data_IF_277133245811
#
_entry.id   IF_277133245811
#
_cell.length_a   1.000
_cell.length_b   1.000
_cell.length_c   1.000
_cell.angle_alpha   90.00
_cell.angle_beta   90.00
_cell.angle_gamma   90.00
#
_symmetry.space_group_name_H-M   'P 1'
#
loop_
_entity.id
_entity.type
_entity.pdbx_description
1 polymer ?
#
# COMPACT_ATOMS: atom_id res chain seq x y z
N UNK A 1 -14.45 -9.73 -7.14
CA UNK A 1 -13.94 -8.80 -5.60
C UNK A 1 -13.31 -8.91 -4.34
N UNK A 2 -12.23 -8.89 -4.25
CA UNK A 2 -11.96 -9.08 -2.78
C UNK A 2 -12.22 -8.39 -1.59
N UNK A 3 -12.21 -6.94 -1.58
CA UNK A 3 -13.11 -5.58 -0.62
C UNK A 3 -13.48 -4.82 -1.35
N UNK A 4 -14.52 -4.48 -0.88
CA UNK A 4 -15.49 -3.66 -1.69
C UNK A 4 -16.56 -2.81 -0.39
N UNK A 5 -16.41 -1.36 -0.69
CA UNK A 5 -16.76 -0.64 -0.31
C UNK A 5 -17.92 0.12 -0.72
N UNK A 6 -19.33 0.27 -0.16
CA UNK A 6 -20.21 1.21 -0.75
C UNK A 6 -20.85 1.69 -0.21
N UNK A 7 -20.79 3.06 -0.39
CA UNK A 7 -21.57 4.31 -0.05
C UNK A 7 -21.22 4.68 1.59
N UNK A 8 -19.73 4.03 1.96
CA UNK A 8 -19.18 4.31 2.72
C UNK A 8 -18.98 5.61 3.30
N UNK A 9 -19.15 6.16 4.84
CA UNK A 9 -18.47 7.08 5.25
C UNK A 9 -18.20 7.23 6.43
N UNK A 10 -17.45 7.75 7.02
CA UNK A 10 -16.21 7.90 8.32
C UNK A 10 -15.83 9.34 8.76
N UNK A 11 -16.38 9.61 10.22
CA UNK A 11 -15.65 10.85 10.46
C UNK A 11 -15.13 10.83 11.77
N UNK A 12 -14.31 11.41 12.14
CA UNK A 12 -13.42 11.15 13.62
C UNK A 12 -14.22 11.58 14.64
N UNK A 13 -14.12 11.48 16.05
CA UNK A 13 -14.85 11.33 17.16
C UNK A 13 -14.26 13.05 17.08
N UNK A 14 -14.73 14.21 17.53
CA UNK A 14 -15.04 15.56 17.78
C UNK A 14 -14.49 16.46 16.30
N UNK A 15 -14.44 15.98 15.05
CA UNK A 15 -13.62 16.43 14.07
C UNK A 15 -15.50 16.62 13.45
N UNK A 16 -15.63 17.88 12.37
CA UNK A 16 -16.79 17.95 11.58
C UNK A 16 -16.82 17.45 10.25
N UNK A 17 -15.83 17.29 9.73
CA UNK A 17 -15.46 16.99 8.45
C UNK A 17 -15.02 15.34 8.36
N UNK A 18 -16.15 15.11 6.92
CA UNK A 18 -15.53 13.12 6.77
C UNK A 18 -14.65 13.18 6.69
N UNK A 19 -13.36 11.91 7.07
CA UNK A 19 -12.33 11.20 6.62
C UNK A 19 -12.49 10.76 5.29
N UNK A 20 -13.71 9.91 5.41
CA UNK A 20 -14.32 9.56 4.22
C UNK A 20 -15.97 9.54 3.80
N UNK A 21 -16.07 10.31 2.44
CA UNK A 21 -17.33 10.55 2.23
C UNK A 21 -18.26 9.78 1.00
N UNK A 22 -19.07 9.32 1.26
CA UNK A 22 -20.26 8.34 -0.12
C UNK A 22 -19.17 7.46 -0.99
N UNK A 23 -17.78 6.75 -0.35
CA UNK A 23 -16.59 5.95 -1.19
C UNK A 23 -17.71 4.93 -1.79
N UNK A 24 -17.71 5.02 -2.71
CA UNK A 24 -17.82 3.49 -3.27
C UNK A 24 -15.99 3.22 -4.12
N UNK A 25 -15.80 1.90 -3.65
CA UNK A 25 -15.04 1.30 -3.88
C UNK A 25 -14.36 -0.01 -4.42
N UNK A 26 -13.95 -0.49 -5.06
CA UNK A 26 -13.77 -2.01 -5.63
C UNK A 26 -12.48 -2.55 -5.57
N UNK A 27 -11.84 -3.33 -4.42
CA UNK A 27 -10.54 -3.71 -4.72
C UNK A 27 -10.07 -5.29 -5.24
N UNK A 28 -10.08 -5.33 -6.66
CA UNK A 28 -9.48 -6.84 -6.94
C UNK A 28 -8.68 -7.28 -6.75
N UNK A 29 -8.72 -9.03 -6.56
CA UNK A 29 -7.84 -9.72 -6.01
C UNK A 29 -6.36 -9.91 -6.89
N UNK A 30 -5.56 -10.10 -6.74
CA UNK A 30 -4.05 -10.93 -7.14
C UNK A 30 -3.63 -9.50 -8.27
N UNK A 31 -3.60 -7.72 -7.61
CA UNK A 31 -3.35 -7.31 -7.96
C UNK A 31 -1.92 -6.34 -7.19
N UNK A 32 -1.39 -5.75 -7.71
CA UNK A 32 -0.53 -4.51 -6.94
C UNK A 32 -1.14 -3.50 -7.49
N UNK A 33 -1.61 -2.70 -6.21
CA UNK A 33 -2.50 -1.69 -5.98
C UNK A 33 -2.29 -0.70 -5.75
N UNK A 34 -2.06 0.67 -6.05
CA UNK A 34 -1.18 1.84 -5.12
C UNK A 34 -2.61 2.62 -5.05
N UNK A 35 -2.53 3.52 -4.14
CA UNK A 35 -3.50 3.92 -3.73
C UNK A 35 -2.42 5.44 -3.27
N UNK A 36 -2.73 6.60 -4.08
CA UNK A 36 -2.32 8.00 -3.99
C UNK A 36 -3.60 8.99 -3.85
N UNK A 37 -2.84 10.12 -3.37
CA UNK A 37 -3.64 11.31 -2.75
C UNK A 37 -2.87 11.91 -1.98
N UNK A 38 -3.60 13.49 -1.46
CA UNK A 38 -2.68 13.86 -0.83
C UNK A 38 -2.88 13.91 0.59
N UNK A 39 -1.70 14.52 1.36
CA UNK A 39 -1.67 14.14 2.60
C UNK A 39 -3.00 14.35 3.64
N UNK A 40 -3.61 13.66 4.20
CA UNK A 40 -5.24 13.84 4.87
C UNK A 40 -6.26 13.67 4.03
N UNK A 41 -6.12 13.09 2.81
CA UNK A 41 -7.23 12.87 2.21
C UNK A 41 -8.15 11.76 2.35
N UNK A 42 -7.61 10.81 3.16
CA UNK A 42 -8.40 9.52 3.96
C UNK A 42 -7.26 8.40 3.83
N UNK A 43 -6.38 7.91 3.34
CA UNK A 43 -5.72 6.70 2.69
C UNK A 43 -5.81 6.09 3.92
N UNK A 44 -5.12 6.20 4.87
CA UNK A 44 -4.61 6.24 6.15
C UNK A 44 -5.98 5.04 6.80
N UNK A 45 -7.63 6.43 6.87
CA UNK A 45 -8.55 5.84 7.85
C UNK A 45 -9.67 4.75 6.96
N UNK A 46 -9.17 4.98 5.43
CA UNK A 46 -9.77 3.72 4.23
C UNK A 46 -8.67 2.35 4.11
N UNK A 47 -7.28 2.31 5.34
CA UNK A 47 -6.65 0.81 5.69
C UNK A 47 -7.68 0.82 6.74
N UNK A 48 -7.79 1.26 7.67
CA UNK A 48 -8.16 1.23 8.87
C UNK A 48 -9.91 0.43 8.98
N UNK A 49 -10.47 1.12 7.91
CA UNK A 49 -11.68 0.74 7.43
C UNK A 49 -11.70 -0.89 7.14
N UNK A 50 -10.57 -1.25 6.00
CA UNK A 50 -10.35 -1.68 5.74
C UNK A 50 -10.21 -3.31 6.55
N UNK A 51 -9.25 -3.10 7.37
CA UNK A 51 -8.62 -3.90 8.43
C UNK A 51 -9.50 -4.15 9.51
N UNK A 52 -11.16 -3.70 9.57
CA UNK A 52 -12.58 -3.70 10.39
C UNK A 52 -11.70 -2.95 11.66
N UNK A 53 -10.57 -2.15 12.23
CA UNK A 53 -9.77 -1.27 12.79
C UNK A 53 -11.44 -0.06 13.12
N UNK A 54 -12.01 0.29 12.22
CA UNK A 54 -12.44 1.18 12.12
C UNK A 54 -13.80 0.40 11.40
N UNK A 55 -15.35 0.72 12.16
CA UNK A 55 -16.53 0.82 11.24
C UNK A 55 -17.46 2.00 10.85
N UNK A 56 -17.74 1.37 9.94
CA UNK A 56 -17.88 3.07 8.56
C UNK A 56 -19.26 3.56 9.48
N UNK A 57 -19.89 4.83 9.52
CA UNK A 57 -20.59 5.35 10.27
C UNK A 57 -21.78 5.19 9.27
N UNK A 58 -21.66 4.47 8.15
CA UNK A 58 -23.17 4.90 7.04
C UNK A 58 -22.39 3.83 6.19
N UNK A 59 -22.79 3.59 5.23
CA UNK A 59 -22.65 2.66 4.12
C UNK A 59 -21.95 0.79 3.85
N UNK A 60 -21.70 0.25 3.58
CA UNK A 60 -21.20 -1.40 3.91
C UNK A 60 -19.69 -1.88 3.32
N UNK A 61 -19.32 -2.40 3.74
CA UNK A 61 -18.06 -2.87 3.33
C UNK A 61 -18.10 -4.27 3.08
N UNK A 62 -17.68 -5.05 2.22
CA UNK A 62 -17.71 -6.49 1.79
C UNK A 62 -16.72 -7.04 1.65
N UNK A 63 -16.28 -8.16 2.31
CA UNK A 63 -15.35 -9.14 2.20
C UNK A 63 -15.38 -10.45 1.41
N UNK A 64 -14.59 -10.61 -0.30
CA UNK A 64 -15.28 -11.93 -0.96
C UNK A 64 -16.94 -11.59 -1.10
N UNK A 65 -17.45 -10.56 -0.90
CA UNK A 65 -18.75 -10.60 -1.49
C UNK A 65 -19.70 -10.90 -0.31
N UNK A 66 -19.32 -11.48 0.51
CA UNK A 66 -19.96 -11.09 2.61
C UNK A 66 -19.63 -9.33 3.42
N UNK A 67 -20.69 -9.09 3.67
CA UNK A 67 -20.96 -8.26 4.62
C UNK A 67 -19.64 -8.12 5.55
N UNK A 68 -19.27 -7.29 5.98
CA UNK A 68 -18.55 -6.90 7.49
C UNK A 68 -19.25 -7.32 8.29
N UNK A 69 -19.13 -7.86 9.00
CA UNK A 69 -19.82 -8.06 10.67
C UNK A 69 -18.45 -7.88 11.80
N UNK A 70 -19.10 -6.84 12.57
CA UNK A 70 -18.62 -6.19 13.56
C UNK A 70 -18.23 -6.86 15.24
N UNK A 71 -18.69 -8.00 14.85
CA UNK A 71 -18.75 -8.88 16.21
C UNK A 71 -16.71 -9.77 16.50
N UNK A 72 -16.50 -9.62 17.30
CA UNK A 72 -15.22 -9.93 17.66
C UNK A 72 -14.79 -11.50 17.29
N UNK A 73 -15.40 -12.01 16.83
CA UNK A 73 -15.58 -13.25 15.77
C UNK A 73 -14.94 -13.30 14.23
N UNK A 74 -16.06 -12.39 13.96
CA UNK A 74 -15.72 -11.77 12.23
C UNK A 74 -14.52 -10.97 12.43
N UNK A 75 -14.13 -10.10 13.15
CA UNK A 75 -12.89 -9.46 12.90
C UNK A 75 -11.79 -10.16 13.16
N UNK A 76 -11.62 -11.13 14.01
CA UNK A 76 -10.53 -12.12 14.15
C UNK A 76 -9.92 -12.45 13.28
N UNK A 77 -11.10 -12.58 12.30
CA UNK A 77 -11.18 -13.92 11.09
C UNK A 77 -10.42 -13.05 9.97
N UNK A 78 -11.44 -11.67 10.04
CA UNK A 78 -10.70 -10.92 8.76
C UNK A 78 -9.46 -9.97 9.09
N UNK A 79 -9.15 -9.98 10.59
CA UNK A 79 -7.57 -9.50 10.77
C UNK A 79 -6.35 -10.44 10.13
N UNK A 80 -7.07 -11.89 10.01
CA UNK A 80 -5.60 -13.12 9.73
C UNK A 80 -5.90 -13.16 8.34
N UNK A 81 -7.14 -12.40 7.32
CA UNK A 81 -6.99 -12.11 5.92
C UNK A 81 -6.75 -10.93 5.58
N UNK A 82 -6.88 -10.02 6.22
CA UNK A 82 -6.32 -8.50 5.62
C UNK A 82 -4.95 -7.77 6.56
N UNK A 83 -3.89 -7.95 6.30
CA UNK A 83 -3.17 -7.31 7.21
C UNK A 83 -2.67 -6.41 7.05
N UNK A 84 -2.37 -5.11 7.84
CA UNK A 84 -1.90 -3.85 7.38
C UNK A 84 -0.43 -3.59 8.39
N UNK A 85 0.01 -2.77 7.42
CA UNK A 85 1.79 -1.97 8.24
C UNK A 85 1.75 -1.03 8.00
N UNK A 86 1.69 -0.53 9.32
CA UNK A 86 2.06 1.45 9.36
C UNK A 86 3.13 2.07 8.75
N UNK A 87 2.70 3.08 8.47
CA UNK A 87 3.79 4.39 8.11
C UNK A 87 5.13 4.28 9.14
N UNK A 88 4.07 4.46 10.72
CA UNK A 88 5.77 4.11 11.81
C UNK A 88 5.56 2.76 11.96
N UNK A 89 6.88 2.22 12.15
CA UNK A 89 7.00 0.80 12.68
C UNK A 89 7.13 0.85 14.28
N UNK A 90 6.90 1.85 14.73
CA UNK A 90 7.03 2.18 16.26
C UNK A 90 5.44 1.98 17.09
N UNK A 91 4.74 2.56 16.23
CA UNK A 91 3.01 2.03 16.30
C UNK A 91 2.93 0.99 15.80
N UNK A 92 3.58 0.08 15.81
CA UNK A 92 3.22 -1.68 15.40
C UNK A 92 3.87 -2.52 16.03
N UNK A 93 5.11 -2.42 16.34
CA UNK A 93 6.04 -3.51 17.03
C UNK A 93 5.98 -2.94 18.70
N UNK A 94 5.65 -4.13 19.14
CA UNK A 94 5.29 -4.17 20.73
C UNK A 94 6.06 -5.14 21.58
N UNK A 95 6.67 -6.21 21.69
CA UNK A 95 7.22 -7.26 22.03
C UNK A 95 8.33 -6.32 22.19
N UNK A 96 9.01 -7.29 22.86
CA UNK A 96 10.38 -6.93 23.56
C UNK A 96 11.82 -7.60 22.49
N UNK A 97 11.46 -8.71 21.94
CA UNK A 97 12.36 -8.80 20.70
C UNK A 97 11.82 -9.50 19.27
N UNK A 98 12.74 -9.06 18.70
CA UNK A 98 12.14 -9.52 16.68
C UNK A 98 11.49 -10.88 16.86
N UNK A 99 11.30 -12.11 17.65
CA UNK A 99 10.95 -13.22 17.33
C UNK A 99 9.56 -13.32 18.34
N UNK A 100 9.82 -12.58 19.16
CA UNK A 100 8.56 -12.48 19.92
C UNK A 100 7.60 -11.51 19.06
N UNK A 101 7.86 -10.50 18.51
CA UNK A 101 6.92 -9.42 17.98
C UNK A 101 6.41 -10.41 16.69
N UNK A 102 7.36 -11.12 16.50
CA UNK A 102 6.61 -11.85 14.88
C UNK A 102 5.68 -13.17 15.52
N UNK A 103 5.90 -13.59 16.26
CA UNK A 103 5.12 -14.82 16.65
C UNK A 103 3.37 -14.37 17.84
N UNK A 104 3.68 -12.74 17.61
CA UNK A 104 2.96 -12.08 18.68
C UNK A 104 1.06 -12.43 17.70
N UNK A 105 1.00 -12.35 16.76
CA UNK A 105 -0.10 -12.83 16.51
C UNK A 105 -0.59 -14.25 16.31
N UNK A 106 0.47 -15.32 16.09
CA UNK A 106 0.22 -16.63 16.30
C UNK A 106 -0.32 -17.31 17.67
N UNK A 107 0.22 -16.50 18.58
CA UNK A 107 -0.15 -16.67 20.10
C UNK A 107 -1.31 -16.35 20.49
N UNK A 108 -1.74 -15.54 19.93
CA UNK A 108 -3.07 -14.64 19.83
C UNK A 108 -4.34 -15.55 19.40
N UNK A 109 -3.69 -16.12 18.05
CA UNK A 109 -4.56 -17.04 17.62
C UNK A 109 -4.58 -18.82 18.29
N UNK A 110 -3.97 -18.33 19.51
CA UNK A 110 -4.00 -20.15 20.13
C UNK A 110 -2.94 -20.69 19.52
N UNK A 111 -2.07 -20.96 18.80
CA UNK A 111 -1.45 -21.74 18.20
C UNK A 111 0.06 -22.45 19.00
N UNK A 112 -0.34 -23.61 18.46
CA UNK A 112 0.74 -24.14 19.80
C UNK A 112 2.38 -24.08 19.37
N UNK A 113 3.59 -24.12 20.13
CA UNK A 113 4.62 -23.52 20.24
C UNK A 113 5.37 -24.15 18.48
N UNK A 114 5.23 -25.78 18.63
CA UNK A 114 6.16 -26.03 17.83
C UNK A 114 5.27 -25.77 16.05
N UNK A 115 3.97 -25.36 16.06
CA UNK A 115 3.22 -24.57 14.95
C UNK A 115 4.10 -23.30 15.03
N UNK A 116 4.17 -22.46 15.91
CA UNK A 116 5.11 -21.14 15.67
C UNK A 116 6.08 -20.95 15.17
N UNK A 117 7.05 -22.25 15.87
CA UNK A 117 8.51 -22.36 15.27
C UNK A 117 8.32 -22.48 14.35
N UNK A 118 7.93 -23.67 13.47
CA UNK A 118 7.80 -24.00 11.92
C UNK A 118 7.16 -22.57 11.32
N UNK A 119 6.56 -21.69 11.74
CA UNK A 119 5.87 -20.95 10.94
C UNK A 119 6.75 -19.18 10.54
N UNK A 120 7.61 -19.45 12.12
CA UNK A 120 8.55 -17.74 11.88
C UNK A 120 10.06 -18.21 11.46
N UNK A 121 10.27 -19.21 11.68
CA UNK A 121 11.76 -19.79 10.41
C UNK A 121 12.17 -19.43 9.16
N UNK A 122 10.95 -19.29 8.24
CA UNK A 122 10.98 -19.25 6.89
C UNK A 122 10.58 -17.75 6.78
N UNK A 123 9.71 -17.04 7.46
CA UNK A 123 9.62 -15.92 7.29
C UNK A 123 11.00 -14.88 7.95
N UNK A 124 11.01 -15.29 9.13
CA UNK A 124 12.81 -14.77 9.29
C UNK A 124 13.52 -14.54 8.27
N UNK A 125 13.81 -15.97 7.44
CA UNK A 125 15.01 -16.13 6.21
C UNK A 125 14.42 -14.97 5.72
N UNK A 126 13.17 -15.17 5.17
CA UNK A 126 12.77 -14.08 3.90
C UNK A 126 12.78 -12.95 4.23
N UNK A 127 12.54 -12.60 5.46
CA UNK A 127 13.21 -10.57 5.63
C UNK A 127 14.45 -10.45 6.20
N UNK A 128 15.56 -11.51 6.08
CA UNK A 128 17.14 -10.98 6.67
C UNK A 128 17.09 -10.61 7.91
N UNK A 129 16.00 -11.55 9.02
CA UNK A 129 15.74 -11.50 9.84
C UNK A 129 16.41 -12.06 11.08
N UNK A 130 16.89 -14.06 10.85
CA UNK A 130 17.21 -14.63 11.20
C UNK A 130 18.46 -14.73 12.67
N UNK A 131 19.46 -13.50 12.09
CA UNK A 131 20.29 -13.26 13.06
C UNK A 131 20.24 -12.06 13.89
N UNK A 132 18.97 -11.72 13.88
CA UNK A 132 18.47 -10.58 14.62
C UNK A 132 16.89 -11.16 16.01
N UNK A 133 16.63 -12.46 15.43
CA UNK A 133 15.64 -13.08 15.96
C UNK A 133 15.57 -12.95 17.33
N UNK A 134 16.46 -12.86 18.30
CA UNK A 134 16.49 -12.91 19.81
C UNK A 134 17.53 -11.57 20.01
N UNK A 135 17.10 -10.46 19.34
CA UNK A 135 17.80 -8.68 19.36
C UNK A 135 16.84 -8.18 19.63
N UNK A 136 17.01 -7.52 21.22
CA UNK A 136 16.12 -6.17 21.47
C UNK A 136 15.42 -5.06 20.41
N UNK A 137 14.25 -4.97 20.02
CA UNK A 137 13.74 -4.20 19.02
C UNK A 137 14.21 -2.46 19.02
N UNK A 138 14.18 -2.15 20.58
CA UNK A 138 14.81 -1.08 20.63
C UNK A 138 16.14 -0.59 20.13
N UNK A 139 16.66 -1.68 19.99
CA UNK A 139 18.12 -1.72 19.44
C UNK A 139 18.45 -1.97 17.70
N UNK A 140 17.17 -1.57 17.05
CA UNK A 140 17.39 -2.05 15.81
C UNK A 140 16.73 -0.38 14.94
N UNK A 141 17.70 -0.56 14.06
CA UNK A 141 17.22 0.52 13.04
C UNK A 141 16.06 0.61 12.20
N UNK A 142 15.61 1.94 12.01
CA UNK A 142 14.19 1.84 11.78
C UNK A 142 13.90 1.26 10.11
N UNK A 143 14.61 0.88 9.42
CA UNK A 143 14.64 -0.20 8.50
C UNK A 143 14.60 -1.80 8.45
N UNK A 144 15.36 -1.87 9.97
CA UNK A 144 15.11 -3.63 10.46
C UNK A 144 13.62 -3.31 11.30
N UNK A 145 13.21 -2.39 12.02
CA UNK A 145 11.99 -2.24 12.64
C UNK A 145 11.00 -2.59 11.40
N UNK A 146 10.71 -1.70 10.32
CA UNK A 146 10.23 -2.13 9.10
C UNK A 146 10.12 -3.39 8.57
N UNK A 147 10.96 -3.82 8.48
CA UNK A 147 10.91 -5.56 8.34
C UNK A 147 10.50 -6.53 9.49
N UNK A 148 10.65 -5.87 10.58
CA UNK A 148 10.17 -6.92 12.07
C UNK A 148 8.21 -6.74 11.57
N UNK A 149 7.71 -5.40 11.18
CA UNK A 149 6.74 -5.17 11.43
C UNK A 149 5.87 -5.96 10.13
N UNK A 150 6.42 -6.16 9.00
CA UNK A 150 6.11 -6.53 7.50
C UNK A 150 6.19 -8.10 7.65
N UNK A 151 6.84 -8.87 8.79
CA UNK A 151 7.25 -10.22 9.24
C UNK A 151 6.46 -10.34 9.73
N UNK A 152 5.94 -9.73 11.21
CA UNK A 152 4.46 -9.85 11.70
C UNK A 152 3.38 -10.10 11.04
N UNK A 153 3.37 -9.46 9.96
CA UNK A 153 1.86 -9.65 9.17
C UNK A 153 2.09 -10.69 8.40
N UNK A 154 3.01 -10.78 7.74
CA UNK A 154 3.30 -11.63 6.33
C UNK A 154 3.06 -13.27 6.94
N UNK A 155 3.73 -13.11 8.51
CA UNK A 155 3.60 -14.83 9.18
C UNK A 155 2.41 -15.48 9.34
N UNK A 156 0.70 -14.58 9.20
CA UNK A 156 0.14 -14.93 8.85
C UNK A 156 -0.58 -15.11 7.55
N UNK A 157 -0.15 -15.15 6.89
CA UNK A 157 -0.07 -15.04 4.85
C UNK A 157 -1.45 -14.85 4.72
N UNK A 158 -1.28 -13.43 4.92
CA UNK A 158 -2.76 -12.60 4.66
C UNK A 158 -3.15 -12.49 2.81
N UNK A 159 -4.54 -12.69 2.72
CA UNK A 159 -5.07 -12.47 1.17
C UNK A 159 -5.10 -11.28 0.53
N UNK A 160 -4.75 -10.28 1.27
CA UNK A 160 -4.43 -8.62 1.66
C UNK A 160 -3.74 -7.93 2.20
N UNK A 161 -2.66 -7.52 1.84
CA UNK A 161 -1.66 -6.75 2.49
C UNK A 161 -1.88 -5.11 2.21
N UNK A 162 -2.34 -4.32 3.14
CA UNK A 162 -2.22 -2.76 3.34
C UNK A 162 -0.76 -2.29 4.00
N UNK A 163 -0.19 -1.30 2.77
CA UNK A 163 1.05 -0.91 3.28
C UNK A 163 0.85 0.92 3.25
N UNK A 164 0.99 1.24 4.20
CA UNK A 164 0.74 2.28 4.43
C UNK A 164 2.37 3.69 4.34
N UNK A 165 2.32 4.01 3.48
CA UNK A 165 3.67 4.94 3.14
C UNK A 165 4.94 3.97 3.34
N UNK A 166 5.47 2.55 3.05
CA UNK A 166 6.03 1.43 3.08
C UNK A 166 7.87 2.08 3.24
N UNK A 167 7.91 2.77 2.30
CA UNK A 167 8.95 3.41 1.46
C UNK A 167 9.62 4.51 2.62
N UNK A 168 8.90 5.31 3.68
CA UNK A 168 9.33 6.53 4.35
C UNK A 168 10.39 6.14 5.25
N UNK A 169 11.22 7.02 4.86
CA UNK A 169 12.80 7.14 5.85
C UNK A 169 13.45 5.73 4.98
N UNK A 170 13.25 5.38 4.49
CA UNK A 170 14.05 4.04 4.08
C UNK A 170 15.16 4.67 2.76
N UNK A 171 16.03 4.36 2.96
CA UNK A 171 17.45 4.99 1.87
C UNK A 171 16.87 3.75 0.84
N UNK A 172 17.91 4.32 -0.30
CA UNK A 172 17.41 3.60 -1.73
C UNK A 172 17.68 2.41 -2.12
N UNK A 173 18.74 1.73 -1.27
CA UNK A 173 19.03 0.18 -1.07
C UNK A 173 18.22 -0.29 -0.09
N UNK A 174 17.73 -0.05 0.78
CA UNK A 174 16.41 -0.58 1.43
C UNK A 174 14.90 -0.37 0.76
N UNK A 175 14.80 0.81 -0.30
CA UNK A 175 13.82 0.74 -0.82
C UNK A 175 13.39 -0.45 -1.47
N UNK A 176 14.65 -0.55 -2.77
CA UNK A 176 14.90 -1.67 -3.61
C UNK A 176 14.95 -2.98 -2.84
N UNK A 177 15.18 -3.80 -1.86
CA UNK A 177 15.02 -4.30 -0.90
C UNK A 177 13.50 -4.61 -0.95
N UNK A 178 12.78 -3.73 -0.06
CA UNK A 178 11.66 -4.02 0.27
C UNK A 178 10.57 -4.26 -0.99
N UNK A 179 10.74 -3.33 -2.13
CA UNK A 179 10.37 -4.12 -3.59
C UNK A 179 10.34 -5.08 -4.03
N UNK A 180 11.46 -6.04 -4.03
CA UNK A 180 11.68 -7.32 -4.34
C UNK A 180 10.91 -7.99 -2.73
N UNK A 181 11.14 -8.07 -1.69
CA UNK A 181 10.27 -8.31 -1.47
C UNK A 181 8.74 -8.38 -1.85
N UNK A 182 8.02 -7.44 -1.87
CA UNK A 182 6.65 -7.12 -2.39
C UNK A 182 6.43 -7.76 -3.48
N UNK A 183 7.13 -7.61 -4.45
CA UNK A 183 6.99 -8.64 -5.53
C UNK A 183 7.05 -10.25 -5.11
N UNK A 184 7.78 -10.73 -4.32
CA UNK A 184 7.74 -12.25 -4.08
C UNK A 184 6.18 -12.34 -3.26
N UNK A 185 6.01 -11.61 -2.37
CA UNK A 185 4.41 -11.52 -1.90
C UNK A 185 3.41 -11.62 -2.74
N UNK A 186 4.04 -10.95 -3.95
CA UNK A 186 2.23 -10.75 -4.81
C UNK A 186 2.78 -12.11 -5.45
N UNK A 187 3.61 -12.33 -5.88
CA UNK A 187 4.31 -13.47 -7.17
C UNK A 187 3.43 -14.98 -5.83
N UNK A 188 3.38 -15.01 -4.74
CA UNK A 188 2.31 -15.89 -3.82
C UNK A 188 1.23 -15.94 -3.37
N UNK A 189 1.10 -15.53 -4.93
CA UNK A 189 -0.96 -14.85 -4.64
C UNK A 189 -1.29 -13.54 -3.50
N UNK A 190 -0.68 -13.21 -2.74
CA UNK A 190 -1.32 -11.77 -1.94
C UNK A 190 -1.63 -10.63 -2.86
N UNK A 191 -2.41 -10.15 -2.80
CA UNK A 191 -3.46 -8.62 -3.19
C UNK A 191 -2.39 -7.78 -2.45
N UNK A 192 -2.13 -6.97 -2.96
CA UNK A 192 -1.48 -5.56 -2.74
C UNK A 192 -1.97 -3.98 -2.53
N UNK A 193 -1.92 -3.38 -1.21
CA UNK A 193 -2.81 -2.02 -1.80
C UNK A 193 -1.30 -0.90 -0.97
N UNK A 194 -0.82 -0.43 -1.75
CA UNK A 194 -0.07 0.47 -1.06
C UNK A 194 -0.34 1.93 -0.96
N UNK A 195 -0.67 2.15 0.01
CA UNK A 195 -0.40 4.07 -0.05
C UNK A 195 1.09 4.66 -0.26
N UNK A 196 0.99 6.05 -1.12
CA UNK A 196 2.58 5.91 -1.19
C UNK A 196 2.51 7.62 -2.17
N UNK A 197 3.39 8.37 -1.75
CA UNK A 197 3.82 9.71 -2.52
C UNK A 197 4.34 9.40 -3.69
N UNK A 198 5.22 8.67 -4.08
CA UNK A 198 6.42 8.05 -5.03
C UNK A 198 5.60 7.67 -6.28
N UNK A 199 5.03 8.58 -6.94
CA UNK A 199 4.12 8.56 -8.05
C UNK A 199 5.44 7.60 -9.31
N UNK A 200 6.46 7.98 -9.38
CA UNK A 200 7.68 6.97 -10.24
C UNK A 200 7.24 5.69 -9.76
N UNK A 201 7.25 5.58 -8.52
CA UNK A 201 7.56 3.66 -8.20
C UNK A 201 5.78 3.15 -8.43
N UNK A 202 5.55 4.27 -8.41
CA UNK A 202 3.25 3.86 -8.63
C UNK A 202 3.39 3.60 -10.20
N UNK A 203 3.86 4.04 -11.43
CA UNK A 203 3.77 4.14 -12.49
C UNK A 203 4.74 2.86 -12.95
N UNK A 204 5.67 2.69 -11.91
CA UNK A 204 6.60 1.27 -12.84
C UNK A 204 5.69 -0.08 -11.88
N UNK A 205 5.29 0.01 -10.81
CA UNK A 205 4.93 -1.22 -10.16
C UNK A 205 3.77 -1.42 -9.88
N UNK A 206 2.41 -0.44 -10.00
CA UNK A 206 1.29 -0.86 -9.56
C UNK A 206 0.76 -1.44 -11.12
N UNK A 207 -0.63 -2.29 -11.20
CA UNK A 207 -1.25 -2.52 -12.14
C UNK A 207 -2.31 -1.83 -12.02
N UNK A 208 -3.13 -1.22 -10.59
CA UNK A 208 -4.04 -0.75 -10.92
C UNK A 208 -4.15 0.80 -9.72
N UNK A 209 -4.17 2.22 -10.24
CA UNK A 209 -4.09 2.99 -9.83
C UNK A 209 -5.21 3.47 -8.73
N UNK A 210 -5.43 4.12 -7.69
CA UNK A 210 -6.69 4.51 -7.31
C UNK A 210 -6.05 6.13 -6.36
N UNK A 211 -7.19 7.01 -6.90
CA UNK A 211 -6.66 8.26 -6.80
C UNK A 211 -7.71 8.60 -5.53
N UNK A 212 -7.44 9.25 -4.36
CA UNK A 212 -8.17 9.84 -3.45
C UNK A 212 -8.17 11.11 -3.09
N UNK A 213 -9.12 12.05 -3.36
CA UNK A 213 -9.07 13.25 -2.59
C UNK A 213 -10.47 13.68 -1.70
N UNK A 214 -10.03 14.43 -0.44
CA UNK A 214 -11.32 14.52 0.46
C UNK A 214 -11.91 13.26 0.79
N UNK A 215 -11.36 12.00 0.93
CA UNK A 215 -12.28 10.78 1.26
C UNK A 215 -13.12 10.48 0.11
N UNK A 216 -12.90 10.85 -1.07
CA UNK A 216 -13.73 10.65 -2.25
C UNK A 216 -12.54 9.42 -2.89
N UNK A 217 -13.36 8.60 -4.03
CA UNK A 217 -12.95 8.53 -5.52
C UNK A 217 -12.55 9.48 -6.48
N UNK A 218 -11.89 9.91 -6.90
CA UNK A 218 -11.80 10.88 -7.99
C UNK A 218 -11.04 10.16 -9.07
N UNK A 219 -10.07 9.10 -8.89
CA UNK A 219 -9.67 8.64 -10.77
C UNK A 219 -9.56 7.72 -9.94
N UNK A 220 -9.66 5.96 -10.79
CA UNK A 220 -8.97 4.74 -11.00
C UNK A 220 -8.95 4.20 -11.82
N UNK A 221 -7.69 3.51 -12.00
CA UNK A 221 -7.59 2.74 -13.78
C UNK A 221 -6.07 2.11 -13.72
N UNK A 222 -5.47 1.81 -14.68
CA UNK A 222 -4.48 1.41 -14.98
C UNK A 222 -3.23 2.58 -15.02
N UNK A 223 -2.34 2.13 -14.61
CA UNK A 223 -1.03 3.78 -14.20
C UNK A 223 -0.98 4.49 -15.79
N UNK A 224 -0.61 3.97 -17.00
CA UNK A 224 -0.95 4.84 -18.04
C UNK A 224 -2.16 5.22 -18.41
N UNK A 225 -3.62 5.08 -17.81
CA UNK A 225 -4.72 6.25 -18.20
C UNK A 225 -5.01 7.32 -17.25
N UNK A 226 -4.59 6.72 -15.37
CA UNK A 226 -4.65 7.48 -14.62
C UNK A 226 -3.43 8.42 -14.86
N UNK A 227 -2.23 8.43 -15.25
CA UNK A 227 -1.33 9.20 -15.23
C UNK A 227 -1.42 10.22 -16.34
N UNK A 228 -2.46 10.02 -17.37
CA UNK A 228 -2.50 10.97 -18.62
C UNK A 228 -3.68 11.83 -18.39
N UNK A 229 -4.54 11.39 -17.77
CA UNK A 229 -5.57 12.35 -16.81
C UNK A 229 -5.00 13.96 -16.20
N UNK A 230 -4.04 14.60 -17.12
CA UNK A 230 -2.79 15.36 -16.54
C UNK A 230 -3.56 16.99 -15.92
N UNK A 231 -4.58 17.30 -16.39
CA UNK A 231 -4.80 18.51 -16.00
C UNK A 231 -5.83 18.11 -14.39
N UNK A 232 -6.09 16.88 -14.36
CA UNK A 232 -7.25 16.06 -13.20
C UNK A 232 -6.29 16.28 -12.40
N UNK A 233 -5.29 15.43 -12.40
CA UNK A 233 -4.23 14.97 -11.66
C UNK A 233 -3.20 16.67 -11.09
N UNK A 234 -3.32 17.65 -11.93
CA UNK A 234 -2.92 19.11 -11.55
C UNK A 234 -3.89 19.72 -10.52
N UNK A 235 -5.23 19.81 -10.80
CA UNK A 235 -6.29 20.30 -10.34
C UNK A 235 -6.26 19.59 -8.82
N UNK A 236 -6.04 18.45 -8.18
CA UNK A 236 -6.15 17.42 -7.15
C UNK A 236 -4.59 18.07 -6.19
N UNK A 237 -3.68 18.40 -7.24
CA UNK A 237 -2.49 18.49 -7.02
C UNK A 237 -1.23 17.60 -6.60
N UNK A 238 -1.61 17.05 -7.34
CA UNK A 238 -0.68 15.81 -7.21
C UNK A 238 0.37 15.47 -9.05
N UNK A 239 1.20 15.15 -9.08
CA UNK A 239 2.28 15.38 -10.12
C UNK A 239 1.96 14.14 -10.92
N UNK A 240 2.63 14.72 -12.07
CA UNK A 240 2.78 13.39 -13.33
C UNK A 240 4.08 12.97 -13.02
N UNK A 241 3.93 11.26 -13.20
CA UNK A 241 5.21 10.83 -12.98
C UNK A 241 6.63 11.35 -14.44
N UNK A 242 7.95 11.58 -13.99
CA UNK A 242 8.47 12.03 -15.12
C UNK A 242 8.69 10.77 -16.35
N UNK A 243 8.65 9.58 -15.79
CA UNK A 243 8.69 8.24 -17.16
C UNK A 243 7.23 8.71 -17.46
N UNK A 244 6.26 8.62 -16.90
CA UNK A 244 4.90 8.52 -18.04
C UNK A 244 5.01 10.20 -18.69
N UNK A 245 5.68 11.24 -18.33
CA UNK A 245 6.17 12.20 -19.33
C UNK A 245 6.92 12.04 -20.51
N UNK A 246 7.75 11.16 -20.29
CA UNK A 246 8.79 10.73 -21.20
C UNK A 246 8.17 9.70 -22.54
N UNK A 247 7.08 8.98 -21.84
CA UNK A 247 6.65 8.08 -22.69
C UNK A 247 5.99 8.21 -23.62
N UNK A 248 4.81 9.22 -23.30
CA UNK A 248 4.13 10.13 -24.06
C UNK A 248 4.79 10.84 -24.95
N UNK A 249 5.55 11.78 -24.48
CA UNK A 249 6.64 12.76 -25.78
C UNK A 249 7.15 11.66 -26.86
N UNK A 250 7.39 10.36 -26.24
CA UNK A 250 7.91 9.58 -27.44
C UNK A 250 7.03 9.11 -28.17
N UNK A 251 5.66 8.44 -27.65
CA UNK A 251 4.25 7.93 -28.34
C UNK A 251 4.32 9.32 -29.95
N UNK A 252 4.28 10.45 -29.20
CA UNK A 252 4.02 11.86 -29.88
C UNK A 252 4.75 12.07 -31.08
N UNK A 253 6.14 11.63 -30.90
CA UNK A 253 7.24 11.41 -31.85
C UNK A 253 6.97 10.35 -33.04
N UNK A 254 6.74 9.10 -32.09
CA UNK A 254 6.63 8.44 -33.38
C UNK A 254 5.24 8.26 -33.96
N UNK A 255 3.97 8.98 -33.82
CA UNK A 255 3.15 9.65 -34.42
C UNK A 255 2.96 10.84 -35.44
N UNK A 256 4.43 11.61 -35.12
CA UNK A 256 4.62 12.85 -36.10
C UNK A 256 5.64 12.37 -37.53
N UNK A 257 6.47 11.26 -37.12
CA UNK A 257 7.35 11.57 -37.97
C UNK A 257 8.51 9.69 -37.54
N UNK A 258 7.97 8.83 -38.66
CA UNK A 258 8.88 7.61 -38.80
C UNK A 258 10.41 8.08 -38.94
N UNK A 259 10.88 9.17 -38.99
CA UNK A 259 12.45 9.87 -38.87
C UNK A 259 12.67 10.86 -38.16
N UNK A 260 12.15 10.84 -37.07
CA UNK A 260 12.59 12.15 -35.88
C UNK A 260 13.69 11.62 -35.14
N UNK A 261 14.73 12.26 -35.60
CA UNK A 261 16.25 11.98 -34.37
C UNK A 261 16.37 12.38 -33.19
N UNK A 262 17.20 11.64 -32.25
CA UNK A 262 17.23 12.41 -30.41
C UNK A 262 17.47 13.74 -30.77
N UNK A 263 17.62 14.92 -31.93
CA UNK A 263 17.88 16.16 -31.91
C UNK A 263 16.08 16.63 -31.29
N UNK A 264 15.28 15.94 -31.81
CA UNK A 264 14.16 16.65 -32.29
C UNK A 264 13.39 16.52 -30.46
N UNK A 265 13.60 15.57 -30.13
CA UNK A 265 13.54 15.31 -28.46
C UNK A 265 14.69 16.05 -27.49
N UNK A 266 15.45 16.17 -28.11
CA UNK A 266 16.24 17.39 -26.90
C UNK A 266 15.76 19.00 -27.62
N UNK A 267 15.60 19.31 -28.18
CA UNK A 267 14.79 20.81 -28.44
C UNK A 267 13.30 21.26 -27.59
N UNK A 268 12.59 19.65 -27.95
CA UNK A 268 11.64 19.81 -26.98
C UNK A 268 11.60 20.05 -25.25
N UNK A 269 12.42 19.21 -24.80
CA UNK A 269 13.49 18.91 -23.68
C UNK A 269 13.52 20.31 -23.28
N UNK A 270 14.25 20.61 -23.97
CA UNK A 270 14.89 22.34 -23.88
C UNK A 270 14.75 23.59 -23.79
N UNK A 271 13.53 23.32 -24.93
CA UNK A 271 12.66 24.37 -25.11
C UNK A 271 11.59 24.80 -23.76
N UNK A 272 11.11 23.91 -23.04
CA UNK A 272 10.00 24.27 -21.88
C UNK A 272 11.19 24.72 -20.73
N UNK A 273 11.96 25.49 -20.80
CA UNK A 273 12.75 26.13 -19.89
C UNK A 273 12.68 27.57 -19.62
N UNK A 274 11.62 27.97 -20.94
CA UNK A 274 12.11 29.20 -21.20
C UNK A 274 10.16 29.77 -21.43
N UNK A 275 9.99 29.76 -19.48
CA UNK A 275 8.36 30.72 -19.98
C UNK A 275 8.94 30.95 -18.39
#
# INVERSE_FOLDING_TARGET
MLLEFHEVNYTYSGVTEPAIRDLTLQIPSAKRIALIGQNGCGKTTLFLLANGLYQPQNGEIYWQGERLKYDRRSLINLRQKVGLVFQNPEQQVIASTVIEDISYGLCNLGWKDSQIESAIAPVLNEFGLTELANRPIHQLSLGQKKRVSLAGVMVLQPELLLLDEPTAYLDPLHTRALAQSLDNIHAAGTTIVMATHDLEWVYRWADWVIVLDRGTLALEGVPEAVFAEVEKLESLKLGVPLTAKLLALLDGLEQQEKNSTIEAVRSQLLGSKKS
#
